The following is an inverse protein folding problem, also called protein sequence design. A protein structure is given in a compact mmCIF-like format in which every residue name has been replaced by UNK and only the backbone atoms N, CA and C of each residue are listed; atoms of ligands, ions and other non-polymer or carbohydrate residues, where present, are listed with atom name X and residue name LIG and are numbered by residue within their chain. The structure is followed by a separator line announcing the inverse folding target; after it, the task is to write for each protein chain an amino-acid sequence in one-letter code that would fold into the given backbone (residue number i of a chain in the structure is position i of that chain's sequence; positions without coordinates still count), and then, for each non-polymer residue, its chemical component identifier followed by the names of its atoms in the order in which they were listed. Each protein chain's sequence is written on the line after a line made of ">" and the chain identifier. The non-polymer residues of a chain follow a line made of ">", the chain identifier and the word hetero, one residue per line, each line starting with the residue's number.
data_IF_644712358771
#
_entry.id   IF_644712358771
#
_cell.length_a   1.000
_cell.length_b   1.000
_cell.length_c   1.000
_cell.angle_alpha   90.00
_cell.angle_beta   90.00
_cell.angle_gamma   90.00
#
_symmetry.space_group_name_H-M   'P 1'
#
loop_
_entity.id
_entity.type
_entity.pdbx_description
1 polymer ?
#
# COMPACT_ATOMS: atom_id res chain seq x y z
N UNK A 1 -4.89 -13.46 25.20
CA UNK A 1 -4.98 -13.63 23.42
C UNK A 1 -5.02 -15.33 23.73
N UNK A 2 -6.39 -15.87 22.60
CA UNK A 2 -6.59 -17.31 22.53
C UNK A 2 -4.69 -17.76 22.17
N UNK A 3 -4.26 -18.80 22.98
CA UNK A 3 -3.18 -20.06 22.56
C UNK A 3 -3.38 -20.79 21.81
N UNK A 4 -3.30 -21.55 20.58
CA UNK A 4 -3.48 -22.55 19.98
C UNK A 4 -2.17 -23.31 19.69
N UNK A 5 -2.08 -24.76 20.35
CA UNK A 5 -0.61 -25.58 20.58
C UNK A 5 -0.93 -26.89 19.32
N UNK A 6 -0.22 -26.33 18.78
CA UNK A 6 0.52 -27.48 17.21
C UNK A 6 -0.85 -28.01 16.93
N UNK A 7 -1.97 -27.03 16.08
CA UNK A 7 -2.95 -27.14 15.68
C UNK A 7 -2.56 -27.65 14.03
N UNK A 8 -3.88 -28.88 13.87
CA UNK A 8 -3.60 -29.31 12.72
C UNK A 8 -4.19 -28.35 11.51
N UNK A 9 -3.16 -28.69 10.37
CA UNK A 9 -3.33 -28.15 9.30
C UNK A 9 -4.09 -27.66 8.84
N UNK A 10 -5.48 -29.09 8.84
CA UNK A 10 -6.89 -28.44 8.74
C UNK A 10 -7.24 -27.05 9.50
N UNK A 11 -6.52 -26.98 10.54
CA UNK A 11 -7.60 -25.60 11.63
C UNK A 11 -6.85 -24.25 10.62
N UNK A 12 -5.31 -24.02 10.52
CA UNK A 12 -4.90 -23.20 9.33
C UNK A 12 -5.84 -21.95 9.08
N UNK A 13 -6.50 -22.80 7.94
CA UNK A 13 -7.24 -21.49 7.23
C UNK A 13 -8.13 -20.72 7.82
N UNK A 14 -9.06 -21.28 8.94
CA UNK A 14 -9.51 -20.81 10.18
C UNK A 14 -8.93 -20.14 11.06
N UNK A 15 -7.53 -20.37 11.41
CA UNK A 15 -6.97 -19.64 12.00
C UNK A 15 -6.37 -18.35 11.47
N UNK A 16 -5.83 -18.56 9.97
CA UNK A 16 -5.55 -17.21 9.49
C UNK A 16 -6.04 -16.68 8.74
N UNK A 17 -8.18 -16.90 9.03
CA UNK A 17 -8.96 -16.19 8.61
C UNK A 17 -9.34 -14.90 9.34
N UNK A 18 -8.85 -13.42 8.71
CA UNK A 18 -9.38 -11.87 9.10
C UNK A 18 -10.97 -12.04 9.73
N UNK A 19 -11.01 -11.07 10.44
CA UNK A 19 -12.43 -10.54 10.91
C UNK A 19 -13.17 -10.23 9.29
N UNK A 20 -14.12 -11.16 8.94
CA UNK A 20 -14.96 -10.94 7.84
C UNK A 20 -16.32 -10.06 8.95
N UNK A 21 -16.35 -8.85 7.46
CA UNK A 21 -17.65 -7.87 7.95
C UNK A 21 -18.35 -7.82 6.39
N UNK A 22 -19.52 -8.19 6.93
CA UNK A 22 -20.83 -8.01 5.49
C UNK A 22 -20.90 -6.37 5.26
N UNK A 23 -19.96 -6.58 3.43
CA UNK A 23 -19.85 -5.42 3.02
C UNK A 23 -20.94 -5.11 1.88
N UNK A 24 -22.02 -5.66 1.83
CA UNK A 24 -23.10 -6.00 1.37
C UNK A 24 -23.79 -4.15 0.76
N UNK A 25 -24.18 -3.43 2.44
CA UNK A 25 -24.98 -2.17 2.52
C UNK A 25 -23.95 -1.12 2.35
N UNK A 26 -22.01 -1.12 2.11
CA UNK A 26 -21.08 -0.44 2.08
C UNK A 26 -20.80 -0.51 0.57
N UNK A 27 -21.45 -1.36 -0.06
CA UNK A 27 -20.90 -1.60 -1.45
C UNK A 27 -21.96 -0.65 -2.54
N UNK A 28 -23.25 -1.04 -1.89
CA UNK A 28 -24.26 0.03 -2.63
C UNK A 28 -24.59 1.67 -2.00
N UNK A 29 -24.14 1.83 -1.03
CA UNK A 29 -23.54 3.78 -0.70
C UNK A 29 -22.55 3.99 -1.28
N UNK A 30 -21.38 2.80 -1.87
CA UNK A 30 -20.41 3.39 -1.89
C UNK A 30 -20.29 3.71 -3.39
N UNK A 31 -21.19 3.06 -4.35
CA UNK A 31 -22.17 3.10 -5.51
C UNK A 31 -22.11 4.46 -5.93
N UNK A 32 -23.41 4.31 -5.21
CA UNK A 32 -24.32 5.82 -5.11
C UNK A 32 -23.04 7.08 -5.23
N UNK A 33 -22.35 7.42 -3.96
CA UNK A 33 -21.57 8.11 -3.74
C UNK A 33 -20.41 8.27 -5.13
N UNK A 34 -19.75 7.31 -5.65
CA UNK A 34 -19.19 7.45 -7.04
C UNK A 34 -20.08 7.84 -8.07
N UNK A 35 -21.27 7.71 -8.48
CA UNK A 35 -21.90 7.74 -9.21
C UNK A 35 -22.22 9.44 -9.37
N UNK A 36 -22.76 9.76 -8.41
CA UNK A 36 -22.77 11.05 -7.75
C UNK A 36 -22.03 12.39 -7.78
N UNK A 37 -20.63 11.73 -7.75
CA UNK A 37 -19.72 12.87 -7.79
C UNK A 37 -19.32 12.32 -8.80
N UNK A 38 -19.47 11.32 -10.37
CA UNK A 38 -18.51 11.23 -11.62
C UNK A 38 -19.85 11.85 -12.31
N UNK A 39 -21.08 12.43 -11.74
CA UNK A 39 -22.01 13.21 -12.84
C UNK A 39 -22.00 14.58 -12.18
N UNK A 40 -21.93 15.22 -10.90
CA UNK A 40 -21.67 15.98 -10.75
C UNK A 40 -20.91 17.04 -10.08
N UNK A 41 -19.79 16.47 -10.34
CA UNK A 41 -18.19 16.81 -10.05
C UNK A 41 -18.21 17.48 -8.55
N UNK A 42 -17.75 18.69 -8.70
CA UNK A 42 -17.49 19.56 -7.06
C UNK A 42 -18.63 19.57 -6.81
N UNK A 43 -19.64 20.13 -7.18
CA UNK A 43 -21.38 20.00 -6.16
C UNK A 43 -21.32 18.95 -5.53
N UNK A 44 -21.17 17.73 -6.19
CA UNK A 44 -21.20 16.54 -5.30
C UNK A 44 -20.36 16.83 -4.14
N UNK A 45 -19.03 17.16 -4.10
CA UNK A 45 -17.69 16.91 -3.05
C UNK A 45 -18.54 18.40 -2.38
N UNK A 46 -18.86 19.10 -2.47
CA UNK A 46 -18.92 19.94 -0.92
C UNK A 46 -20.62 19.74 -0.37
N UNK A 47 -21.44 19.21 -1.07
CA UNK A 47 -22.47 18.27 -0.54
C UNK A 47 -22.37 17.36 0.33
N UNK A 48 -21.42 16.08 -0.28
CA UNK A 48 -20.71 15.49 0.68
C UNK A 48 -19.75 15.96 1.58
N UNK A 49 -19.04 16.48 1.40
CA UNK A 49 -18.64 17.30 2.79
C UNK A 49 -19.61 17.78 3.61
N UNK A 50 -20.88 18.45 3.45
CA UNK A 50 -21.61 18.83 4.31
C UNK A 50 -22.35 17.86 5.06
N UNK A 51 -23.22 16.70 4.27
CA UNK A 51 -23.42 15.50 4.47
C UNK A 51 -22.76 14.61 5.86
N UNK A 52 -21.63 14.58 5.33
CA UNK A 52 -21.13 12.82 5.40
C UNK A 52 -20.07 13.46 6.79
N UNK A 53 -19.47 14.87 6.10
CA UNK A 53 -17.88 15.04 7.52
C UNK A 53 -18.81 16.17 8.52
N UNK A 54 -19.93 16.83 7.98
CA UNK A 54 -20.49 18.02 8.57
C UNK A 54 -19.72 19.02 8.32
N UNK A 55 -18.76 19.60 7.09
CA UNK A 55 -18.39 20.88 7.24
C UNK A 55 -18.44 21.31 5.93
N UNK A 56 -18.50 22.56 6.28
CA UNK A 56 -19.26 23.29 5.14
C UNK A 56 -17.91 24.63 4.65
N UNK A 57 -17.61 23.74 3.27
CA UNK A 57 -15.88 24.42 2.95
C UNK A 57 -16.34 25.17 1.71
N UNK A 58 -15.45 26.33 1.91
CA UNK A 58 -15.43 27.68 0.99
C UNK A 58 -14.44 27.22 -0.56
N UNK A 59 -13.60 26.43 -0.36
CA UNK A 59 -12.93 25.42 -1.39
C UNK A 59 -12.34 24.45 -0.79
N UNK A 60 -12.44 23.72 -2.32
CA UNK A 60 -11.90 22.27 -2.02
C UNK A 60 -10.29 21.97 -2.02
N UNK A 61 -9.84 23.35 -2.93
CA UNK A 61 -8.66 23.44 -3.03
C UNK A 61 -7.69 23.92 -1.58
N UNK A 62 -6.55 23.74 -1.29
CA UNK A 62 -6.00 24.21 -0.38
C UNK A 62 -4.95 25.08 -1.25
N UNK A 63 -5.01 26.47 -0.20
CA UNK A 63 -4.68 27.69 -0.85
C UNK A 63 -3.32 27.37 -0.45
N UNK A 64 -2.02 28.56 -0.74
CA UNK A 64 -0.74 28.91 -0.66
C UNK A 64 -0.79 29.42 0.77
N UNK A 65 -1.84 30.11 1.38
CA UNK A 65 -1.76 30.46 2.80
C UNK A 65 -1.89 29.79 3.67
N UNK A 66 -3.12 28.85 3.65
CA UNK A 66 -3.06 27.26 4.32
C UNK A 66 -1.76 26.55 4.80
N UNK A 67 -1.00 26.59 3.53
CA UNK A 67 0.79 25.93 3.20
C UNK A 67 1.28 26.74 4.18
N UNK A 68 1.53 27.87 4.18
CA UNK A 68 2.44 29.12 4.69
C UNK A 68 1.77 28.64 6.22
N UNK A 69 0.81 28.50 6.39
CA UNK A 69 0.37 28.52 7.73
C UNK A 69 0.44 27.24 8.80
N UNK A 70 0.33 26.43 7.67
CA UNK A 70 1.02 25.00 8.39
C UNK A 70 2.20 24.70 8.99
N UNK A 71 3.08 25.33 7.70
CA UNK A 71 4.66 25.59 8.17
C UNK A 71 5.27 26.26 9.32
N UNK A 72 4.50 27.54 9.81
CA UNK A 72 4.35 27.96 11.08
C UNK A 72 3.82 27.41 12.22
N UNK A 73 2.84 26.06 11.92
CA UNK A 73 1.86 25.48 13.18
C UNK A 73 3.01 24.52 13.30
N UNK A 74 3.93 23.63 12.35
CA UNK A 74 4.99 22.19 12.90
C UNK A 74 5.59 22.80 13.65
N UNK A 75 6.17 21.66 14.62
CA UNK A 75 6.48 22.52 15.55
C UNK A 75 8.38 21.91 15.51
N UNK A 76 9.30 22.52 15.46
CA UNK A 76 10.64 21.81 15.02
C UNK A 76 11.32 20.66 15.22
N UNK A 77 10.81 20.25 16.15
CA UNK A 77 11.05 18.81 16.44
C UNK A 77 10.60 17.83 15.91
N UNK A 78 9.16 18.13 14.80
CA UNK A 78 8.54 16.97 14.15
C UNK A 78 8.73 17.45 12.40
N UNK A 79 9.18 18.57 11.88
CA UNK A 79 9.91 19.29 11.02
C UNK A 79 11.41 18.62 10.83
N UNK A 80 12.43 18.63 12.02
CA UNK A 80 13.62 17.42 12.04
C UNK A 80 13.34 16.20 11.79
N UNK A 81 12.35 15.38 12.52
CA UNK A 81 11.69 14.33 12.48
C UNK A 81 11.36 13.94 11.07
N UNK A 82 10.92 14.70 10.49
CA UNK A 82 9.91 14.35 8.99
C UNK A 82 11.55 14.53 7.96
N UNK A 83 12.29 15.63 7.77
CA UNK A 83 13.79 15.50 7.69
C UNK A 83 14.36 14.08 7.34
N UNK A 84 14.61 13.37 8.71
CA UNK A 84 15.73 12.20 8.86
C UNK A 84 14.61 11.29 8.13
N UNK A 85 13.57 11.13 8.36
CA UNK A 85 12.79 10.00 7.64
C UNK A 85 12.36 10.10 6.07
N UNK A 86 12.45 11.72 5.18
CA UNK A 86 12.66 11.85 4.00
C UNK A 86 14.18 11.45 3.72
N UNK A 87 15.03 11.43 4.56
CA UNK A 87 16.33 11.00 3.71
C UNK A 87 16.29 9.73 3.58
N UNK A 88 15.89 8.98 5.05
CA UNK A 88 15.60 7.88 4.21
C UNK A 88 14.99 6.66 3.46
N UNK A 89 13.86 7.20 3.99
CA UNK A 89 12.88 6.94 2.38
C UNK A 89 13.68 7.28 0.97
N UNK A 90 14.06 8.42 0.85
CA UNK A 90 14.24 8.98 -0.72
C UNK A 90 15.58 7.87 -0.70
N UNK A 91 16.63 7.80 0.28
CA UNK A 91 17.59 6.90 0.15
C UNK A 91 17.43 5.44 -0.88
N UNK A 92 16.34 4.87 0.13
CA UNK A 92 16.37 3.39 -0.18
C UNK A 92 15.09 3.32 -1.60
N UNK A 93 14.53 4.24 -1.65
CA UNK A 93 13.44 4.25 -2.88
C UNK A 93 14.74 4.72 -4.58
N UNK A 94 15.06 5.77 -4.34
CA UNK A 94 16.35 6.12 -5.15
C UNK A 94 17.12 4.50 -5.55
N UNK A 95 17.56 4.14 -4.58
CA UNK A 95 18.10 2.78 -5.16
C UNK A 95 17.38 1.49 -5.86
N UNK A 96 15.81 1.45 -5.89
CA UNK A 96 15.24 0.94 -6.63
C UNK A 96 14.56 1.06 -7.94
N UNK A 97 15.21 2.66 -8.46
CA UNK A 97 14.90 2.34 -9.98
C UNK A 97 15.53 2.00 -10.97
N UNK A 98 14.67 0.90 -11.48
CA UNK A 98 14.91 -0.02 -12.61
C UNK A 98 15.15 0.73 -13.68
N UNK A 99 16.53 0.11 -14.57
CA UNK A 99 17.31 0.43 -15.45
C UNK A 99 15.98 0.06 -16.88
N UNK A 100 17.13 0.72 -17.94
CA UNK A 100 16.51 0.02 -19.49
C UNK A 100 16.92 -1.54 -19.46
N UNK A 101 16.15 -2.14 -20.12
CA UNK A 101 16.95 -3.52 -20.81
C UNK A 101 16.61 -3.14 -22.15
N UNK A 102 17.67 -3.57 -22.87
CA UNK A 102 17.68 -3.86 -24.22
C UNK A 102 18.90 -5.00 -24.83
N UNK A 103 18.04 -5.79 -25.56
CA UNK A 103 17.80 -6.97 -26.00
C UNK A 103 18.56 -7.26 -27.60
N UNK A 104 19.22 -7.57 -28.67
CA UNK A 104 19.45 -8.38 -29.40
C UNK A 104 18.90 -9.21 -29.68
N UNK A 105 17.85 -9.73 -29.74
CA UNK A 105 16.97 -10.97 -29.58
C UNK A 105 17.55 -12.26 -30.53
N UNK A 106 17.78 -11.52 -32.21
CA UNK A 106 18.83 -11.94 -33.68
C UNK A 106 19.25 -10.87 -33.86
N UNK A 107 20.09 -10.98 -35.11
CA UNK A 107 20.46 -10.01 -35.84
C UNK A 107 20.10 -9.14 -36.03
N UNK A 108 19.99 -7.83 -36.39
CA UNK A 108 18.89 -6.84 -36.90
C UNK A 108 17.80 -6.90 -35.59
N UNK A 109 17.43 -7.37 -35.13
CA UNK A 109 16.25 -7.36 -34.23
C UNK A 109 16.45 -7.08 -32.67
N UNK A 110 16.03 -5.67 -32.11
CA UNK A 110 16.27 -5.09 -30.92
C UNK A 110 15.23 -4.76 -30.13
N UNK A 111 14.63 -5.43 -29.29
CA UNK A 111 14.07 -5.38 -28.12
C UNK A 111 14.35 -4.53 -27.10
N UNK A 112 13.22 -3.58 -26.85
CA UNK A 112 13.89 -2.97 -25.75
C UNK A 112 12.10 -2.72 -24.50
N UNK A 113 12.98 -2.78 -23.17
CA UNK A 113 12.19 -2.52 -21.88
C UNK A 113 12.18 -0.99 -20.95
N UNK A 114 11.64 -0.20 -21.75
CA UNK A 114 12.00 1.12 -20.93
C UNK A 114 10.98 1.21 -19.78
N UNK A 115 11.59 1.75 -18.21
CA UNK A 115 10.78 2.13 -17.35
C UNK A 115 10.35 3.75 -17.93
N UNK A 116 8.76 3.90 -17.56
CA UNK A 116 8.24 4.56 -17.83
C UNK A 116 7.51 5.26 -16.44
N UNK A 117 7.50 6.57 -16.28
CA UNK A 117 6.79 7.17 -15.22
C UNK A 117 5.50 7.12 -15.44
N UNK A 118 4.69 7.11 -14.09
CA UNK A 118 2.86 7.37 -14.29
C UNK A 118 2.74 8.84 -14.00
N UNK A 119 2.39 9.42 -15.18
CA UNK A 119 2.30 10.98 -15.17
C UNK A 119 1.27 11.45 -14.71
N UNK A 120 0.26 10.90 -14.04
CA UNK A 120 -0.66 11.74 -12.86
C UNK A 120 -0.75 10.71 -12.02
N UNK A 121 -0.56 10.68 -10.62
CA UNK A 121 -0.75 10.01 -9.60
C UNK A 121 -1.79 10.46 -8.82
N UNK A 122 -3.41 9.97 -8.09
CA UNK A 122 -3.50 10.14 -6.68
C UNK A 122 -3.29 9.76 -5.78
N UNK A 123 -3.04 10.65 -4.58
CA UNK A 123 -2.55 9.90 -3.09
C UNK A 123 -3.92 10.24 -2.43
N UNK A 124 -4.52 9.23 -1.61
CA UNK A 124 -5.19 9.35 -0.80
C UNK A 124 -4.51 9.52 0.56
N UNK A 125 -5.24 10.25 1.87
CA UNK A 125 -4.73 10.52 2.73
C UNK A 125 -5.77 10.44 4.04
N UNK A 126 -5.52 9.45 4.86
CA UNK A 126 -6.66 9.14 6.39
C UNK A 126 -6.55 10.69 6.38
N UNK A 127 -7.41 10.85 7.39
CA UNK A 127 -7.88 11.26 8.26
C UNK A 127 -8.57 10.96 9.52
N UNK A 128 -9.31 11.54 10.38
CA UNK A 128 -9.99 10.90 11.82
C UNK A 128 -8.93 11.42 13.22
N UNK A 129 -8.87 10.25 13.79
CA UNK A 129 -8.18 10.23 15.45
C UNK A 129 -6.94 10.51 15.26
N UNK A 130 -5.91 10.72 14.25
CA UNK A 130 -4.48 10.58 14.10
C UNK A 130 -4.01 11.26 12.60
N UNK A 131 -3.83 12.51 11.99
CA UNK A 131 -3.32 13.33 11.31
C UNK A 131 -2.23 12.37 10.73
N UNK A 132 -2.02 11.09 9.41
CA UNK A 132 -1.52 10.22 9.21
C UNK A 132 -0.32 10.68 8.14
N UNK A 133 0.36 11.46 8.50
CA UNK A 133 1.16 12.62 7.15
C UNK A 133 2.49 11.86 7.45
N UNK A 134 2.80 10.43 8.34
CA UNK A 134 3.78 9.81 7.18
C UNK A 134 3.67 8.91 6.28
N UNK A 135 2.03 8.51 5.89
CA UNK A 135 1.54 8.31 4.71
C UNK A 135 1.76 9.26 3.38
N UNK A 136 1.79 10.53 3.62
CA UNK A 136 2.16 11.55 2.76
C UNK A 136 3.40 11.04 2.33
N UNK A 137 4.77 11.01 3.52
CA UNK A 137 6.11 10.30 3.06
C UNK A 137 6.29 9.20 1.76
N UNK A 138 5.64 8.26 2.64
CA UNK A 138 5.48 7.00 1.98
C UNK A 138 5.04 6.94 0.65
N UNK A 139 4.08 8.07 0.13
CA UNK A 139 3.18 7.51 -1.21
C UNK A 139 4.01 8.96 -2.14
N UNK A 140 4.23 10.18 -1.35
CA UNK A 140 4.37 11.31 -2.22
C UNK A 140 6.38 11.10 -3.13
N UNK A 141 6.90 10.46 -1.58
CA UNK A 141 8.25 10.27 -2.32
C UNK A 141 9.04 9.73 -3.46
N UNK A 142 8.28 8.07 -3.02
CA UNK A 142 8.76 7.39 -4.41
C UNK A 142 7.84 8.00 -5.44
N UNK A 143 6.91 8.86 -5.67
CA UNK A 143 6.13 9.42 -6.84
C UNK A 143 6.85 10.33 -7.71
N UNK A 144 7.76 11.17 -6.22
CA UNK A 144 8.38 12.14 -6.57
C UNK A 144 9.67 11.28 -7.60
N UNK A 145 10.13 10.54 -6.92
CA UNK A 145 11.55 9.92 -7.72
C UNK A 145 10.67 9.32 -8.91
N UNK A 146 10.09 8.56 -9.23
CA UNK A 146 9.81 7.54 -10.52
C UNK A 146 9.38 9.10 -11.44
N UNK A 147 9.57 10.22 -11.15
CA UNK A 147 9.31 11.38 -12.02
C UNK A 147 7.69 11.65 -12.13
N UNK A 148 6.59 11.15 -11.57
CA UNK A 148 5.13 11.34 -11.61
C UNK A 148 5.16 13.10 -11.93
N UNK A 149 4.78 13.31 -13.29
CA UNK A 149 4.43 14.84 -13.46
C UNK A 149 3.27 15.60 -12.51
N UNK A 150 2.31 14.71 -12.20
CA UNK A 150 1.12 15.44 -11.38
C UNK A 150 1.14 14.65 -10.09
N UNK A 151 0.73 15.28 -8.99
CA UNK A 151 0.60 14.12 -7.85
C UNK A 151 -0.14 15.19 -7.05
N UNK A 152 -1.15 14.29 -6.78
CA UNK A 152 -2.87 15.03 -6.33
C UNK A 152 -3.14 14.16 -5.18
N UNK A 153 -3.30 15.25 -3.88
CA UNK A 153 -3.70 14.62 -2.95
C UNK A 153 -5.07 14.94 -2.17
N UNK A 154 -5.43 13.89 -2.03
CA UNK A 154 -6.88 13.90 -1.18
C UNK A 154 -6.60 13.26 0.35
N UNK A 155 -7.28 14.47 1.18
CA UNK A 155 -7.10 14.18 2.02
C UNK A 155 -8.72 14.79 3.36
N UNK A 156 -9.49 14.34 4.34
CA UNK A 156 -10.15 15.07 4.62
C UNK A 156 -9.80 16.25 5.59
N UNK A 157 -11.02 17.40 5.76
CA UNK A 157 -10.75 18.27 6.96
C UNK A 157 -10.90 17.84 8.41
N UNK A 158 -10.62 18.46 9.50
CA UNK A 158 -11.45 19.05 10.50
C UNK A 158 -12.35 19.43 10.27
N UNK A 159 -13.02 19.39 11.44
CA UNK A 159 -14.44 20.04 11.62
C UNK A 159 -14.70 21.96 11.27
N UNK A 160 -13.51 22.40 11.28
CA UNK A 160 -13.06 23.81 10.78
C UNK A 160 -12.97 23.61 9.43
N UNK A 161 -12.61 23.19 8.50
CA UNK A 161 -12.54 22.56 7.14
C UNK A 161 -10.97 22.80 7.02
N UNK A 162 -10.32 22.78 7.80
CA UNK A 162 -9.17 22.83 7.65
C UNK A 162 -8.28 21.28 7.30
N UNK A 163 -7.27 21.38 6.57
CA UNK A 163 -6.31 20.09 6.77
C UNK A 163 -5.32 20.17 7.63
N UNK A 164 -4.94 19.64 8.36
CA UNK A 164 -3.65 18.97 9.24
C UNK A 164 -2.60 19.65 8.93
N UNK A 165 -1.84 20.41 10.06
CA UNK A 165 -0.89 21.53 10.19
C UNK A 165 0.27 20.41 8.99
N UNK A 166 0.95 19.13 10.04
CA UNK A 166 1.55 18.03 9.60
C UNK A 166 1.54 17.64 8.06
N UNK A 167 0.55 17.41 7.52
CA UNK A 167 0.03 16.94 6.26
C UNK A 167 0.12 17.20 5.19
N UNK A 168 0.24 18.98 5.55
CA UNK A 168 0.43 20.38 4.23
C UNK A 168 1.82 20.48 4.61
N UNK A 169 2.35 20.22 5.59
CA UNK A 169 3.95 20.25 5.53
C UNK A 169 4.67 19.42 4.79
N UNK A 170 4.27 18.48 5.37
CA UNK A 170 4.84 16.94 4.76
C UNK A 170 4.41 16.90 3.04
N UNK A 171 3.67 17.32 2.79
CA UNK A 171 2.68 17.20 1.59
C UNK A 171 4.36 18.16 0.42
N UNK A 172 4.33 19.56 0.75
CA UNK A 172 4.88 20.69 0.36
C UNK A 172 6.02 19.96 0.16
N UNK A 173 6.84 19.62 1.65
CA UNK A 173 7.76 18.88 1.46
C UNK A 173 8.37 17.65 0.47
N UNK A 174 7.69 16.94 0.09
CA UNK A 174 7.55 16.01 -0.65
C UNK A 174 7.29 16.33 -2.21
N UNK A 175 6.90 17.69 -2.28
CA UNK A 175 6.64 17.94 -3.91
C UNK A 175 5.06 17.28 -4.07
N UNK A 176 4.13 17.47 -3.72
CA UNK A 176 3.26 17.02 -3.91
C UNK A 176 2.71 18.46 -5.10
N UNK A 177 1.65 18.16 -5.74
CA UNK A 177 1.68 19.42 -6.61
C UNK A 177 -0.19 20.25 -6.32
N UNK A 178 -0.65 19.20 -6.14
CA UNK A 178 -2.03 20.04 -5.40
C UNK A 178 -2.67 19.39 -4.51
N UNK A 179 -3.25 20.27 -3.43
CA UNK A 179 -4.34 19.42 -2.03
C UNK A 179 -5.63 19.64 -2.21
N UNK A 180 -6.38 18.71 -2.06
CA UNK A 180 -7.88 18.86 -1.99
C UNK A 180 -8.18 18.22 -0.81
N UNK A 181 -9.72 19.33 -0.25
CA UNK A 181 -9.93 18.70 1.12
C UNK A 181 -10.95 17.93 0.37
N UNK A 182 -11.23 16.76 0.54
CA UNK A 182 -12.11 15.60 0.34
C UNK A 182 -11.68 14.06 1.21
N UNK A 183 -12.38 13.80 1.59
CA UNK A 183 -12.13 12.30 2.59
C UNK A 183 -12.99 11.34 1.70
N UNK A 184 -13.13 9.87 2.46
CA UNK A 184 -13.55 8.77 2.19
C UNK A 184 -13.84 8.51 0.62
N UNK A 185 -14.76 7.49 -0.07
CA UNK A 185 -15.47 7.22 -1.21
C UNK A 185 -14.98 8.45 -2.35
N UNK A 186 -15.88 9.59 -1.79
CA UNK A 186 -15.61 10.93 -2.29
C UNK A 186 -14.68 11.13 -3.28
N UNK A 187 -13.36 11.17 -2.44
CA UNK A 187 -12.47 11.98 -2.92
C UNK A 187 -11.61 10.37 -3.63
N UNK A 188 -11.98 9.14 -3.85
CA UNK A 188 -11.42 8.24 -4.41
C UNK A 188 -12.56 8.48 -6.15
N UNK A 189 -13.41 9.23 -5.98
CA UNK A 189 -14.41 8.98 -6.90
C UNK A 189 -13.71 9.94 -7.75
N UNK A 190 -13.76 11.27 -6.83
CA UNK A 190 -13.22 12.86 -7.66
C UNK A 190 -11.45 12.71 -8.33
N UNK A 191 -10.89 11.59 -7.83
CA UNK A 191 -9.37 11.52 -8.71
C UNK A 191 -9.55 10.52 -9.50
N UNK A 192 -10.64 9.75 -10.10
CA UNK A 192 -11.31 8.52 -10.60
C UNK A 192 -11.90 9.27 -11.91
N UNK A 193 -12.70 10.12 -11.49
CA UNK A 193 -13.37 10.79 -12.80
C UNK A 193 -12.74 12.07 -13.11
N UNK A 194 -12.41 12.71 -12.44
CA UNK A 194 -11.91 13.89 -12.62
C UNK A 194 -12.99 15.03 -12.00
N UNK A 195 -13.22 16.16 -11.53
CA UNK A 195 -13.82 17.18 -11.47
C UNK A 195 -13.56 18.75 -11.97
N UNK A 196 -14.03 19.43 -11.52
CA UNK A 196 -14.03 21.23 -11.81
C UNK A 196 -12.43 21.27 -11.36
N UNK A 197 -12.39 21.23 -10.34
CA UNK A 197 -11.00 21.16 -9.35
C UNK A 197 -10.24 20.24 -9.02
N UNK A 198 -10.77 19.04 -9.08
CA UNK A 198 -9.96 17.64 -8.76
C UNK A 198 -9.61 17.18 -9.90
N UNK A 199 -7.90 17.22 -10.83
CA UNK A 199 -7.81 16.26 -11.61
C UNK A 199 -8.06 15.16 -11.90
N UNK A 200 -8.22 14.58 -12.60
CA UNK A 200 -8.67 12.79 -12.97
C UNK A 200 -6.96 12.69 -13.39
N UNK A 201 -7.00 11.02 -12.46
CA UNK A 201 -5.83 10.47 -12.36
C UNK A 201 -5.61 9.34 -13.20
N UNK A 202 -4.44 8.52 -13.18
CA UNK A 202 -4.38 7.35 -13.79
C UNK A 202 -3.83 5.79 -12.88
N UNK A 203 -3.42 6.63 -11.39
CA UNK A 203 -3.43 5.81 -10.76
C UNK A 203 -3.76 6.00 -9.59
N UNK A 204 -4.10 5.24 -8.20
CA UNK A 204 -4.88 6.00 -6.88
C UNK A 204 -4.00 4.91 -5.49
N UNK A 205 -3.26 6.08 -4.98
CA UNK A 205 -2.59 5.27 -4.04
C UNK A 205 -2.94 5.77 -2.35
N UNK A 206 -3.32 4.97 -1.36
CA UNK A 206 -3.25 5.29 0.07
C UNK A 206 -4.17 4.36 0.39
N UNK A 207 -4.17 3.68 1.37
CA UNK A 207 -4.79 3.03 2.68
C UNK A 207 -6.24 3.56 3.31
N UNK A 208 -7.09 3.36 3.67
CA UNK A 208 -8.76 4.01 4.13
C UNK A 208 -8.65 2.45 4.54
N UNK A 209 -10.25 3.24 5.24
CA UNK A 209 -11.86 2.87 5.72
C UNK A 209 -12.08 1.80 4.55
N UNK A 210 -13.06 0.86 4.72
CA UNK A 210 -13.67 -0.14 4.28
C UNK A 210 -14.48 0.88 2.62
N UNK A 211 -15.05 2.03 3.13
CA UNK A 211 -15.24 2.87 2.00
C UNK A 211 -14.35 3.51 1.40
N UNK A 212 -13.37 3.59 1.43
CA UNK A 212 -12.28 4.37 0.70
C UNK A 212 -11.68 2.85 -0.24
N UNK A 213 -11.31 1.79 0.88
CA UNK A 213 -10.71 0.29 0.00
C UNK A 213 -12.42 -0.28 -1.33
N UNK A 214 -14.01 0.36 -0.96
CA UNK A 214 -14.44 -0.50 -1.54
C UNK A 214 -14.48 0.53 -3.31
N UNK A 215 -14.69 1.73 -2.98
CA UNK A 215 -14.44 3.25 -4.00
C UNK A 215 -13.37 2.92 -5.00
N UNK A 216 -12.39 2.21 -4.40
CA UNK A 216 -11.18 1.84 -5.10
C UNK A 216 -11.17 0.68 -5.76
N UNK A 217 -12.08 -0.42 -5.50
CA UNK A 217 -12.08 -1.84 -6.19
C UNK A 217 -13.32 -1.14 -7.21
N UNK A 218 -13.91 -0.44 -6.84
CA UNK A 218 -15.32 -0.22 -7.45
C UNK A 218 -14.66 0.69 -9.20
N UNK A 219 -13.80 1.47 -8.94
CA UNK A 219 -13.42 2.45 -9.84
C UNK A 219 -12.16 1.55 -10.63
N UNK A 220 -11.34 0.71 -9.56
CA UNK A 220 -10.23 0.42 -10.79
C UNK A 220 -11.15 -0.38 -11.82
N UNK A 221 -12.25 -1.17 -11.96
CA UNK A 221 -12.82 -1.34 -13.45
C UNK A 221 -13.44 -0.37 -14.26
N UNK A 222 -12.61 0.77 -14.22
CA UNK A 222 -13.30 1.68 -15.01
C UNK A 222 -12.58 3.12 -15.42
N UNK A 223 -10.72 2.34 -15.70
CA UNK A 223 -9.89 3.03 -16.35
C UNK A 223 -9.17 3.97 -15.34
N UNK A 224 -9.22 3.37 -13.93
CA UNK A 224 -8.06 4.30 -12.89
C UNK A 224 -7.98 2.73 -12.20
N UNK A 225 -6.02 2.82 -12.47
CA UNK A 225 -5.47 1.66 -11.42
C UNK A 225 -5.34 2.41 -9.96
N UNK A 226 -5.20 1.37 -9.47
CA UNK A 226 -5.38 1.29 -7.75
C UNK A 226 -4.02 0.63 -7.29
N UNK A 227 -3.07 0.80 -6.17
CA UNK A 227 -1.84 0.56 -5.67
C UNK A 227 -2.08 -1.06 -5.84
N UNK A 228 -3.12 -1.62 -4.69
CA UNK A 228 -3.37 -2.89 -4.47
C UNK A 228 -4.84 -3.00 -3.28
N UNK A 229 -5.40 -3.85 -3.38
CA UNK A 229 -6.53 -4.39 -2.29
C UNK A 229 -6.15 -4.42 -0.76
N UNK A 230 -6.28 -3.70 -0.20
CA UNK A 230 -6.23 -3.37 1.36
C UNK A 230 -7.55 -3.41 2.49
N UNK A 231 -7.21 -4.36 3.47
CA UNK A 231 -8.40 -4.18 4.38
C UNK A 231 -7.22 -3.92 5.78
N UNK A 232 -8.18 -4.14 6.94
CA UNK A 232 -7.37 -3.99 8.25
C UNK A 232 -6.07 -4.14 8.78
N UNK A 233 -5.53 -3.61 8.95
CA UNK A 233 -3.77 -3.79 9.45
C UNK A 233 -3.53 -5.01 10.37
N UNK A 234 -2.10 -5.77 9.91
CA UNK A 234 -2.13 -6.83 10.29
C UNK A 234 -0.54 -6.65 10.94
N UNK A 235 -0.13 -7.38 12.37
CA UNK A 235 0.96 -7.98 12.26
C UNK A 235 1.27 -9.20 12.96
N UNK A 236 2.36 -9.76 12.03
CA UNK A 236 2.28 -11.17 13.01
C UNK A 236 4.02 -11.13 13.64
N UNK A 237 4.78 -11.57 14.40
CA UNK A 237 5.52 -12.23 15.31
C UNK A 237 5.67 -13.38 15.24
N UNK A 238 6.91 -13.80 14.72
CA UNK A 238 7.67 -15.13 14.97
C UNK A 238 8.63 -15.18 16.11
N UNK A 239 8.40 -15.75 17.06
CA UNK A 239 9.77 -15.42 18.41
C UNK A 239 10.16 -16.97 18.94
N UNK A 240 11.10 -17.17 19.13
CA UNK A 240 12.00 -18.07 19.69
C UNK A 240 12.19 -18.19 21.26
N UNK A 241 13.19 -18.80 22.30
CA UNK A 241 13.31 -18.42 23.36
C UNK A 241 14.33 -16.80 23.36
N UNK A 242 15.17 -16.83 22.13
CA UNK A 242 15.63 -14.90 22.23
C UNK A 242 15.17 -14.33 22.49
N UNK A 243 13.62 -14.44 22.13
CA UNK A 243 13.01 -12.87 21.75
C UNK A 243 12.61 -12.71 23.14
N UNK A 244 12.10 -11.65 23.80
CA UNK A 244 11.73 -10.43 24.63
C UNK A 244 10.21 -10.17 24.56
N UNK A 245 9.50 -10.95 25.92
CA UNK A 245 8.20 -11.21 25.71
C UNK A 245 7.70 -9.14 25.75
N UNK A 246 8.55 -8.51 25.92
CA UNK A 246 7.39 -7.28 26.08
C UNK A 246 8.17 -6.46 24.99
N UNK A 247 9.19 -6.71 24.24
CA UNK A 247 8.85 -6.20 23.32
C UNK A 247 7.92 -6.68 21.92
N UNK A 248 7.70 -7.90 22.06
CA UNK A 248 6.58 -8.18 21.31
C UNK A 248 4.91 -7.98 21.58
N UNK A 249 4.71 -8.11 23.03
CA UNK A 249 3.72 -6.97 23.17
C UNK A 249 3.66 -5.60 22.95
N UNK A 250 4.71 -5.35 22.84
CA UNK A 250 4.57 -3.74 22.16
C UNK A 250 4.75 -3.85 20.66
N UNK A 251 5.18 -4.21 20.03
CA UNK A 251 5.04 -4.79 18.57
C UNK A 251 3.42 -5.21 18.11
N UNK A 252 2.89 -6.17 19.18
CA UNK A 252 1.04 -6.72 19.21
C UNK A 252 0.51 -5.12 19.08
N UNK A 253 0.71 -4.45 20.10
CA UNK A 253 0.59 -3.35 20.59
C UNK A 253 -0.11 -2.30 19.55
N UNK A 254 1.09 -1.83 19.16
CA UNK A 254 1.02 -0.98 17.84
C UNK A 254 0.26 -1.40 16.75
N UNK A 255 -0.18 -2.79 16.28
CA UNK A 255 -0.80 -2.82 15.44
C UNK A 255 -2.37 -3.16 15.90
N UNK A 256 -2.31 -2.97 17.30
CA UNK A 256 -3.35 -3.17 17.52
C UNK A 256 -4.25 -1.78 17.60
N UNK A 257 -3.35 -1.24 18.15
CA UNK A 257 -4.47 0.30 18.02
C UNK A 257 -5.05 1.38 16.83
N UNK A 258 -4.17 0.65 15.62
CA UNK A 258 -4.44 1.41 14.09
C UNK A 258 -5.94 1.38 14.31
N UNK A 259 -7.16 0.23 14.75
CA UNK A 259 -8.57 -0.04 14.45
C UNK A 259 -9.01 -1.32 15.33
N UNK A 260 -10.45 -1.15 15.23
CA UNK A 260 -11.04 -1.99 16.17
C UNK A 260 -11.05 -3.68 15.45
N UNK A 261 -10.34 -3.14 13.82
CA UNK A 261 -10.61 -4.77 13.06
C UNK A 261 -8.95 -5.32 12.67
N UNK A 262 -8.01 -4.24 13.43
CA UNK A 262 -6.78 -5.02 13.19
C UNK A 262 -6.61 -5.83 13.90
N UNK A 263 -5.62 -6.94 13.39
CA UNK A 263 -5.34 -8.33 13.66
C UNK A 263 -3.34 -8.24 14.14
N UNK A 264 -3.42 -8.79 15.46
CA UNK A 264 -2.44 -9.16 15.78
C UNK A 264 -1.96 -10.57 15.99
N UNK A 265 -0.30 -11.19 15.60
CA UNK A 265 -0.45 -12.29 15.85
C UNK A 265 0.57 -12.79 16.37
N UNK A 266 0.64 -13.66 17.28
CA UNK A 266 2.27 -14.56 17.57
C UNK A 266 2.24 -15.37 17.36
N UNK A 267 3.71 -16.66 16.74
CA UNK A 267 4.22 -17.67 16.47
C UNK A 267 4.70 -17.95 17.16
N UNK A 268 5.35 -18.63 18.07
CA UNK A 268 6.02 -19.26 18.89
C UNK A 268 6.44 -20.52 19.25
N UNK A 269 7.90 -21.23 19.65
CA UNK A 269 8.26 -22.01 19.79
C UNK A 269 7.61 -22.86 21.50
N UNK A 270 6.93 -22.34 22.18
CA UNK A 270 6.61 -22.17 23.66
C UNK A 270 4.97 -21.90 23.88
N UNK A 271 4.60 -22.58 24.63
CA UNK A 271 3.20 -21.94 25.56
C UNK A 271 3.61 -20.84 26.95
N UNK A 272 4.66 -21.30 27.51
CA UNK A 272 4.84 -20.49 28.34
C UNK A 272 5.48 -18.98 27.73
N UNK A 273 5.87 -18.68 26.54
CA UNK A 273 6.37 -17.58 26.28
C UNK A 273 4.98 -17.01 25.92
N UNK A 274 4.11 -17.43 24.81
CA UNK A 274 3.00 -16.99 24.80
C UNK A 274 1.75 -16.46 25.45
N UNK A 275 2.30 -17.25 26.53
CA UNK A 275 1.35 -16.68 28.48
C UNK A 275 2.02 -15.39 28.73
N UNK A 276 3.33 -15.38 28.82
CA UNK A 276 4.30 -13.93 29.01
C UNK A 276 3.90 -12.97 28.01
N UNK A 277 4.17 -13.37 26.93
CA UNK A 277 3.76 -11.87 25.75
C UNK A 277 2.17 -11.89 26.34
N UNK A 278 1.15 -12.34 26.76
CA UNK A 278 -0.17 -12.12 26.88
C UNK A 278 -0.38 -11.34 27.84
N UNK A 279 0.28 -11.92 29.05
CA UNK A 279 0.78 -11.17 30.21
C UNK A 279 1.54 -9.50 30.10
N UNK A 280 2.08 -9.56 29.19
CA UNK A 280 2.73 -8.14 28.90
C UNK A 280 1.67 -7.54 28.19
N UNK A 281 1.02 -7.66 27.33
CA UNK A 281 -0.23 -7.04 26.63
C UNK A 281 -0.99 -6.48 27.89
N UNK A 282 -1.29 -7.39 28.09
CA UNK A 282 -2.62 -6.99 29.83
C UNK A 282 -1.92 -5.93 30.44
N UNK A 283 -0.50 -5.68 30.59
CA UNK A 283 0.56 -4.77 31.28
C UNK A 283 0.35 -3.28 30.30
N UNK A 284 1.24 -3.57 29.39
CA UNK A 284 1.16 -2.62 28.52
C UNK A 284 0.14 -1.72 28.25
N UNK A 285 -1.02 -2.61 27.83
CA UNK A 285 -2.08 -2.48 27.43
C UNK A 285 -2.76 -1.24 28.24
N UNK A 286 -2.71 -1.70 29.85
CA UNK A 286 -3.50 -0.50 30.86
C UNK A 286 -3.20 0.84 30.73
N UNK A 287 -1.96 1.24 30.29
CA UNK A 287 -1.04 2.57 30.58
C UNK A 287 -1.42 3.57 28.49
N UNK A 288 -2.24 2.50 27.80
CA UNK A 288 -2.42 3.13 26.67
C UNK A 288 -3.64 3.92 26.29
N UNK A 289 -3.68 5.00 25.84
CA UNK A 289 -4.89 5.97 25.76
C UNK A 289 -5.94 5.71 24.60
N UNK A 290 -5.46 4.92 23.74
CA UNK A 290 -6.37 3.67 22.70
C UNK A 290 -6.91 2.52 23.35
N UNK A 291 -6.64 2.04 24.69
CA UNK A 291 -7.37 0.85 25.23
C UNK A 291 -8.52 0.16 24.83
N UNK A 292 -9.48 0.83 24.44
CA UNK A 292 -10.84 0.45 23.37
C UNK A 292 -10.76 0.01 22.42
N UNK A 293 -9.90 1.14 22.04
CA UNK A 293 -9.57 0.15 19.95
C UNK A 293 -8.80 -1.34 20.60
N UNK A 294 -7.97 -0.88 20.90
CA UNK A 294 -6.77 -2.38 21.37
C UNK A 294 -7.72 -3.48 21.42
N UNK A 295 -8.66 -3.32 22.89
CA UNK A 295 -9.34 -4.31 23.70
C UNK A 295 -10.68 -4.86 22.05
N UNK A 296 -10.57 -4.19 21.33
CA UNK A 296 -11.47 -4.98 20.49
C UNK A 296 -10.95 -5.68 19.56
N UNK A 297 -9.45 -4.84 19.01
CA UNK A 297 -8.51 -5.55 18.12
C UNK A 297 -8.23 -6.83 18.42
N UNK A 298 -7.23 -7.05 19.86
CA UNK A 298 -7.55 -8.11 19.97
C UNK A 298 -8.38 -9.23 20.65
N UNK A 299 -9.34 -9.21 20.27
CA UNK A 299 -10.55 -10.39 19.85
C UNK A 299 -10.09 -11.39 18.42
N UNK A 300 -9.78 -10.49 17.71
CA UNK A 300 -9.42 -11.01 16.53
C UNK A 300 -7.99 -11.52 16.64
N UNK A 301 -7.17 -11.03 17.47
CA UNK A 301 -5.86 -11.87 17.91
C UNK A 301 -5.72 -13.44 18.56
N UNK A 302 -4.46 -13.98 18.23
CA UNK A 302 -4.00 -15.29 18.68
C UNK A 302 -2.68 -15.36 18.36
N UNK A 303 -2.15 -16.18 19.60
CA UNK A 303 -1.00 -16.78 19.43
C UNK A 303 -0.93 -18.58 19.24
N UNK A 304 -0.16 -18.46 18.52
CA UNK A 304 0.11 -20.04 17.61
C UNK A 304 1.07 -20.67 18.18
N UNK A 305 1.67 -21.65 19.01
CA UNK A 305 2.75 -22.18 19.41
C UNK A 305 2.92 -23.17 18.72
N UNK A 306 4.18 -23.74 17.68
CA UNK A 306 4.71 -25.02 17.05
C UNK A 306 5.77 -25.58 17.83
N UNK A 307 5.85 -27.06 18.44
CA UNK A 307 6.83 -27.67 17.99
C UNK A 307 8.03 -27.41 17.28
N UNK A 308 8.09 -27.24 15.60
CA UNK A 308 8.63 -27.50 14.87
C UNK A 308 9.12 -25.95 14.34
N UNK A 309 10.68 -25.15 13.73
CA UNK A 309 10.89 -24.16 13.27
C UNK A 309 10.12 -24.29 11.35
N UNK A 310 9.95 -25.37 11.08
CA UNK A 310 9.17 -25.06 9.62
C UNK A 310 7.63 -25.11 9.56
N UNK A 311 6.99 -25.68 10.46
CA UNK A 311 5.99 -25.14 10.92
C UNK A 311 5.31 -23.64 10.95
N UNK A 312 6.08 -23.38 12.04
CA UNK A 312 6.30 -21.94 11.97
C UNK A 312 6.38 -21.07 11.13
N UNK A 313 7.26 -21.89 10.14
CA UNK A 313 7.34 -20.78 8.82
C UNK A 313 6.20 -21.18 8.13
N UNK A 314 5.96 -22.70 7.92
CA UNK A 314 4.80 -22.76 6.71
C UNK A 314 3.40 -22.01 7.06
N UNK A 315 3.15 -22.20 8.33
CA UNK A 315 2.18 -21.16 9.33
C UNK A 315 2.02 -19.10 8.76
N UNK A 316 3.13 -18.87 8.68
CA UNK A 316 3.58 -17.53 8.46
C UNK A 316 3.60 -16.99 6.84
N UNK A 317 4.16 -18.34 6.41
CA UNK A 317 3.78 -17.99 4.78
C UNK A 317 2.19 -18.39 4.03
N UNK A 318 1.26 -19.18 5.31
CA UNK A 318 -0.21 -19.38 4.63
C UNK A 318 -0.66 -17.94 5.09
N UNK A 319 -0.22 -17.20 6.18
CA UNK A 319 -1.15 -16.37 6.54
C UNK A 319 -0.49 -15.24 5.70
N UNK A 320 0.77 -14.73 5.10
CA UNK A 320 1.04 -13.65 4.66
C UNK A 320 0.61 -12.92 5.04
N UNK A 321 1.38 -12.18 6.36
CA UNK A 321 1.59 -10.89 7.25
C UNK A 321 1.67 -9.56 5.93
N UNK A 322 0.91 -8.51 6.43
CA UNK A 322 1.16 -7.11 5.94
C UNK A 322 2.48 -7.11 6.92
N UNK A 323 2.82 -7.02 8.29
CA UNK A 323 4.04 -7.10 8.71
C UNK A 323 4.69 -8.49 9.28
N UNK A 324 5.60 -8.47 9.29
CA UNK A 324 6.07 -9.79 9.51
C UNK A 324 7.38 -9.47 10.49
N UNK A 325 7.65 -9.79 11.91
CA UNK A 325 8.36 -9.64 12.95
C UNK A 325 9.16 -10.62 12.69
N UNK A 326 10.36 -10.87 12.83
CA UNK A 326 11.46 -12.65 13.15
C UNK A 326 11.80 -11.97 14.44
N UNK A 327 11.75 -12.53 15.55
CA UNK A 327 12.21 -12.39 16.58
C UNK A 327 13.16 -13.80 17.32
N UNK A 328 13.90 -14.26 17.00
CA UNK A 328 14.56 -15.25 16.58
C UNK A 328 16.06 -15.60 16.56
N UNK A 329 16.54 -16.51 16.80
CA UNK A 329 18.37 -16.92 16.68
C UNK A 329 18.74 -16.73 15.59
N UNK A 330 18.17 -17.79 14.93
CA UNK A 330 18.50 -17.08 12.92
C UNK A 330 17.61 -16.38 12.15
N UNK A 331 17.34 -15.12 12.42
CA UNK A 331 16.15 -14.56 12.09
C UNK A 331 16.87 -14.25 10.68
N UNK A 332 17.78 -14.12 10.28
CA UNK A 332 18.08 -14.19 8.66
C UNK A 332 17.91 -15.34 7.55
N UNK A 333 18.10 -16.20 8.37
CA UNK A 333 17.67 -17.62 7.68
C UNK A 333 16.69 -18.22 7.88
N UNK A 334 15.59 -18.07 8.79
CA UNK A 334 14.02 -17.62 8.53
C UNK A 334 13.56 -17.07 7.28
N UNK A 335 13.90 -15.85 7.67
CA UNK A 335 13.29 -14.48 6.91
C UNK A 335 14.17 -15.29 4.81
N UNK A 336 14.67 -15.95 4.73
CA UNK A 336 15.36 -16.86 3.49
C UNK A 336 14.21 -17.36 3.01
N UNK A 337 13.29 -17.86 3.88
CA UNK A 337 12.41 -19.42 4.02
C UNK A 337 11.13 -18.49 3.78
N UNK A 338 10.46 -17.01 3.79
CA UNK A 338 9.67 -16.55 3.66
C UNK A 338 9.10 -16.14 2.59
N UNK A 339 8.26 -16.30 1.84
CA UNK A 339 7.66 -16.21 0.35
C UNK A 339 6.40 -15.70 0.45
N UNK A 340 5.61 -15.07 1.72
CA UNK A 340 4.55 -14.03 1.68
C UNK A 340 4.97 -13.49 2.79
N UNK A 341 4.78 -12.42 3.09
CA UNK A 341 4.71 -10.80 3.57
C UNK A 341 4.96 -9.67 3.02
N UNK A 342 4.15 -8.55 3.68
CA UNK A 342 4.21 -7.56 2.76
C UNK A 342 5.90 -6.66 3.18
N UNK A 343 5.98 -6.44 4.73
CA UNK A 343 7.69 -6.13 4.65
C UNK A 343 7.94 -7.32 5.82
N UNK A 344 9.39 -7.70 6.20
CA UNK A 344 9.63 -8.43 7.01
C UNK A 344 10.67 -7.45 8.23
N UNK A 345 10.67 -7.84 8.85
CA UNK A 345 11.56 -7.14 10.34
C UNK A 345 12.24 -8.18 11.49
N UNK A 346 13.77 -7.65 10.72
CA UNK A 346 14.29 -8.94 11.26
C UNK A 346 15.26 -8.45 12.94
N UNK A 347 15.18 -9.50 13.77
CA UNK A 347 15.26 -9.51 14.82
C UNK A 347 14.86 -8.59 16.12
N UNK A 348 15.58 -8.59 17.45
CA UNK A 348 14.50 -7.82 18.57
C UNK A 348 14.25 -6.65 18.83
N UNK A 349 15.52 -5.67 17.54
CA UNK A 349 15.17 -4.91 17.70
C UNK A 349 14.97 -3.82 16.68
N UNK A 350 14.12 -4.44 15.60
CA UNK A 350 13.54 -4.48 14.18
C UNK A 350 11.74 -4.01 14.30
N UNK A 351 11.32 -2.71 15.06
CA UNK A 351 9.73 -2.73 15.50
C UNK A 351 9.42 -2.40 14.16
N UNK A 352 7.69 -2.59 13.94
CA UNK A 352 7.09 -2.72 13.23
C UNK A 352 7.62 -0.98 13.38
N UNK A 353 6.89 0.07 14.35
CA UNK A 353 7.29 1.07 13.91
C UNK A 353 8.32 1.85 13.27
N UNK A 354 9.53 1.45 13.37
CA UNK A 354 10.78 1.39 12.60
C UNK A 354 10.23 1.84 10.91
N UNK A 355 10.02 0.88 10.22
CA UNK A 355 9.37 0.63 8.99
C UNK A 355 8.30 1.88 8.84
N UNK A 356 7.14 2.11 9.91
CA UNK A 356 6.00 3.02 9.42
C UNK A 356 6.58 4.66 9.55
N UNK A 357 7.34 4.91 10.36
CA UNK A 357 8.35 6.37 10.05
C UNK A 357 9.57 6.52 9.39
N UNK A 358 10.58 5.56 9.62
CA UNK A 358 11.78 6.14 9.32
C UNK A 358 12.73 5.44 8.98
N UNK A 359 12.54 4.12 9.08
CA UNK A 359 13.72 3.28 8.48
C UNK A 359 13.79 3.13 6.71
N UNK A 360 13.05 3.56 6.16
CA UNK A 360 13.65 3.76 4.98
C UNK A 360 12.31 3.21 3.93
N UNK A 361 12.22 1.90 4.30
CA UNK A 361 10.99 0.71 3.59
C UNK A 361 10.02 1.75 3.55
N UNK A 362 8.73 1.33 3.02
CA UNK A 362 7.62 1.72 2.96
C UNK A 362 6.05 0.80 3.40
N UNK A 363 5.63 1.59 4.61
CA UNK A 363 4.63 0.86 5.15
C UNK A 363 3.16 1.05 4.26
N UNK A 364 3.03 1.01 2.91
CA UNK A 364 2.06 1.19 2.28
C UNK A 364 1.75 -0.64 1.90
N UNK A 365 1.37 -1.49 2.84
CA UNK A 365 1.58 -3.12 2.22
C UNK A 365 0.37 -3.13 1.75
N UNK A 366 0.38 -4.97 1.52
CA UNK A 366 -1.03 -5.63 1.18
C UNK A 366 -1.37 -6.61 2.36
N UNK A 367 -2.61 -6.13 2.62
CA UNK A 367 -3.36 -6.63 3.71
C UNK A 367 -4.21 -8.24 3.41
N UNK A 368 -4.38 -8.77 4.53
CA UNK A 368 -5.60 -9.89 4.17
C UNK A 368 -4.96 -11.30 3.12
N UNK A 369 -3.84 -11.22 3.56
CA UNK A 369 -3.03 -12.54 2.60
C UNK A 369 -2.91 -12.07 1.10
N UNK A 370 -3.02 -10.62 0.72
CA UNK A 370 -2.62 -10.27 -0.59
C UNK A 370 -1.34 -10.13 -0.63
N UNK A 371 -0.25 -10.33 0.58
CA UNK A 371 0.97 -10.60 0.38
C UNK A 371 1.57 -11.49 -0.55
N UNK A 372 0.48 -13.00 -0.76
CA UNK A 372 0.69 -13.78 -1.79
C UNK A 372 1.04 -13.26 -2.91
N UNK A 373 0.59 -12.55 -3.93
CA UNK A 373 0.59 -12.43 -4.98
C UNK A 373 0.40 -10.33 -5.35
N UNK A 374 0.89 -9.56 -4.24
CA UNK A 374 1.21 -8.49 -4.24
C UNK A 374 2.16 -7.82 -3.66
N UNK A 375 3.31 -6.44 -3.80
CA UNK A 375 3.86 -6.43 -3.53
C UNK A 375 3.71 -5.04 -2.69
N UNK A 376 4.29 -4.61 -1.18
CA UNK A 376 3.97 -2.95 -1.05
C UNK A 376 4.24 -2.20 -1.90
N UNK A 377 3.92 -1.02 -1.78
CA UNK A 377 4.64 0.09 -2.47
C UNK A 377 5.87 0.48 -2.46
N UNK A 378 6.40 0.70 -3.81
CA UNK A 378 7.67 0.94 -4.00
C UNK A 378 7.72 2.13 -5.55
N UNK A 379 8.97 1.99 -6.29
CA UNK A 379 9.10 2.71 -7.12
C UNK A 379 8.40 1.77 -8.46
N UNK A 380 8.43 0.75 -8.59
CA UNK A 380 7.65 -0.14 -9.73
C UNK A 380 6.80 0.41 -9.83
N UNK A 381 5.66 0.67 -8.17
CA UNK A 381 4.19 1.19 -8.23
C UNK A 381 4.06 2.29 -8.86
N UNK A 382 4.49 3.55 -9.31
CA UNK A 382 4.33 4.67 -9.84
C UNK A 382 5.14 4.78 -11.62
N UNK A 383 5.98 3.28 -11.91
CA UNK A 383 6.23 3.17 -13.23
C UNK A 383 5.76 2.02 -14.25
N UNK A 384 5.71 2.23 -15.42
CA UNK A 384 5.20 1.23 -16.18
C UNK A 384 6.40 0.95 -17.13
N UNK A 385 6.47 -0.29 -17.90
CA UNK A 385 7.52 -0.88 -18.58
C UNK A 385 6.81 -0.99 -20.01
N UNK A 386 7.13 0.05 -20.78
CA UNK A 386 7.16 0.08 -22.01
C UNK A 386 7.89 -0.98 -23.02
N UNK A 387 7.67 -1.32 -24.26
CA UNK A 387 8.56 -1.99 -24.40
C UNK A 387 8.26 -1.39 -26.36
N UNK A 388 9.39 -1.38 -26.81
CA UNK A 388 9.62 -0.74 -27.82
C UNK A 388 10.53 -2.38 -28.85
N UNK A 389 10.56 -1.79 -30.21
CA UNK A 389 10.81 -2.86 -30.71
C UNK A 389 11.58 -2.54 -32.53
N UNK A 390 12.60 -2.58 -32.70
CA UNK A 390 13.12 -2.16 -33.58
C UNK A 390 13.75 -2.88 -34.78
N UNK A 391 13.30 -3.52 -35.76
CA UNK A 391 13.84 -4.17 -36.61
C UNK A 391 14.48 -3.85 -38.17
N UNK A 392 16.11 -4.08 -38.40
CA UNK A 392 16.43 -3.86 -39.83
C UNK A 392 16.05 -4.88 -40.67
N UNK A 393 16.18 -4.45 -41.97
CA UNK A 393 15.92 -4.91 -43.09
C UNK A 393 16.24 -6.43 -42.85
N UNK A 394 17.71 -6.94 -42.75
CA UNK A 394 17.69 -8.41 -42.96
C UNK A 394 17.24 -8.88 -41.47
N UNK A 395 17.01 -8.18 -40.03
CA UNK A 395 16.22 -9.18 -39.15
C UNK A 395 14.83 -9.05 -39.32
N UNK A 396 14.38 -8.53 -40.22
CA UNK A 396 12.56 -9.11 -40.33
C UNK A 396 12.59 -9.81 -41.71
N UNK A 397 13.88 -9.92 -42.67
CA UNK A 397 13.68 -11.11 -43.57
C UNK A 397 14.28 -12.51 -42.89
N UNK A 398 14.61 -12.39 -42.06
CA UNK A 398 15.39 -13.47 -41.32
C UNK A 398 14.17 -13.88 -40.49
N UNK A 399 13.38 -13.32 -39.91
CA UNK A 399 12.04 -13.56 -39.10
C UNK A 399 11.07 -13.60 -39.67
N UNK A 400 10.74 -13.65 -41.34
CA UNK A 400 9.63 -13.33 -42.07
C UNK A 400 9.04 -14.96 -41.83
N UNK A 401 9.91 -16.26 -42.48
CA UNK A 401 9.55 -17.12 -42.74
C UNK A 401 8.68 -17.75 -41.01
N UNK A 402 8.88 -17.40 -39.88
CA UNK A 402 8.65 -17.98 -38.69
C UNK A 402 7.56 -16.91 -38.58
N UNK A 403 7.51 -15.98 -38.51
CA UNK A 403 5.96 -15.01 -38.66
C UNK A 403 5.17 -15.44 -39.55
N UNK A 404 5.38 -15.55 -40.86
CA UNK A 404 4.00 -15.96 -41.52
C UNK A 404 4.08 -17.26 -41.09
N UNK A 405 4.46 -18.55 -40.98
CA UNK A 405 3.91 -19.66 -40.75
C UNK A 405 2.89 -19.42 -39.30
N UNK A 406 3.59 -18.90 -38.83
CA UNK A 406 2.22 -18.42 -36.99
C UNK A 406 0.99 -18.19 -37.75
N UNK A 407 1.42 -16.70 -38.38
CA UNK A 407 0.21 -16.36 -38.86
C UNK A 407 -0.52 -17.08 -39.65
N UNK A 408 -0.07 -17.97 -40.19
CA UNK A 408 -1.32 -18.58 -41.05
C UNK A 408 -1.60 -19.54 -40.28
N UNK A 409 -1.24 -20.28 -39.75
CA UNK A 409 -1.41 -21.26 -38.49
C UNK A 409 -2.44 -21.11 -37.47
N UNK A 410 -2.18 -19.46 -37.21
CA UNK A 410 -3.39 -18.68 -36.51
C UNK A 410 -4.46 -18.27 -37.26
N UNK A 411 -4.76 -18.73 -38.86
CA UNK A 411 -5.58 -18.26 -39.47
C UNK A 411 -5.93 -16.54 -40.07
N UNK A 412 -4.70 -15.89 -39.11
CA UNK A 412 -4.43 -14.23 -39.24
C UNK A 412 -3.39 -13.82 -40.52
N UNK A 413 -3.77 -14.21 -41.93
CA UNK A 413 -3.65 -13.67 -43.08
C UNK A 413 -3.03 -12.21 -42.97
N UNK A 414 -4.13 -11.31 -42.22
CA UNK A 414 -3.42 -9.94 -42.28
C UNK A 414 -1.77 -9.71 -41.60
N UNK A 415 -1.63 -10.24 -40.51
CA UNK A 415 -0.80 -10.75 -39.83
C UNK A 415 0.56 -10.83 -40.59
N UNK A 416 0.16 -12.48 -41.47
CA UNK A 416 1.03 -12.38 -42.39
C UNK A 416 1.94 -11.48 -43.68
N UNK A 417 0.74 -11.02 -44.29
CA UNK A 417 0.63 -9.95 -45.27
C UNK A 417 1.38 -8.51 -45.03
N UNK A 418 1.53 -8.48 -43.40
CA UNK A 418 2.04 -7.04 -43.17
C UNK A 418 3.62 -7.16 -43.14
N UNK A 419 3.98 -8.58 -43.18
CA UNK A 419 5.40 -9.09 -43.17
C UNK A 419 5.82 -9.16 -44.63
N UNK A 420 5.25 -10.05 -45.40
CA UNK A 420 5.19 -10.40 -46.95
C UNK A 420 5.30 -9.12 -47.68
N UNK A 421 4.51 -7.75 -47.33
CA UNK A 421 4.73 -6.96 -48.32
C UNK A 421 6.30 -6.03 -47.87
N UNK A 422 6.39 -6.13 -46.73
CA UNK A 422 8.20 -5.35 -45.75
C UNK A 422 8.90 -5.79 -46.95
N UNK A 423 8.96 -7.41 -47.07
CA UNK A 423 10.18 -7.79 -47.51
C UNK A 423 10.67 -7.95 -49.55
N UNK A 424 8.66 -7.89 -49.90
CA UNK A 424 8.79 -7.31 -51.03
C UNK A 424 9.10 -6.35 -51.43
N UNK A 425 9.33 -5.35 -51.38
CA UNK A 425 9.50 -3.99 -51.47
C UNK A 425 10.73 -4.09 -51.72
N UNK A 426 12.21 -4.48 -51.72
CA UNK A 426 13.18 -4.55 -51.78
C UNK A 426 14.19 -4.46 -53.04
#
# INVERSE_FOLDING_TARGET
>A
MNIYQNPEPQLWPSLCRRAEQDNSLIAERVASIVERVAMQGDKALYELAEQIDGVKLASLAVSEQEFSQAEQRVSEVVKAAIEVAVQNIEAFHRAQLPAEVRVETQPGVVCVQRPVSIGKVGLYIPGGTAPLFSTVLMLALPARIAGCKEIVLCTPTDKQGCVAAEVLYAARRCGVTKVFKAGGAQAIAAMAYGTESVPKVYKIFGPGNRYVTQAKQLVAGRNTSIDMPAGPSEVMVMADKTADAAFVAADLLSQAEHGRDSQAMVVCDSVEFAQAVSAEVERQMAVLSRADFVVESLKNSRAVVFDSREQMIDFANEYAAEHLIISMEDAWGVAEEITSAGSIFIGNYSPESAGDYASGTNHTLPTSGWAHSCSGVNIDSFMRKMTIQELSREGIEALAPTIVAMADAEGLEAHANAVKVRIAKG
#
